data_IF_260686860683
#
_entry.id   IF_260686860683
#
_cell.length_a   1.000
_cell.length_b   1.000
_cell.length_c   1.000
_cell.angle_alpha   90.00
_cell.angle_beta   90.00
_cell.angle_gamma   90.00
#
_symmetry.space_group_name_H-M   'P 1'
#
loop_
_entity.id
_entity.type
_entity.pdbx_description
1 polymer ?
#
# COMPACT_ATOMS: atom_id res chain seq x y z
N UNK A 1 20.26 8.78 -7.86
CA UNK A 1 19.45 9.07 -8.51
C UNK A 1 18.67 10.21 -7.93
N UNK A 2 18.47 11.59 -8.32
CA UNK A 2 17.19 12.45 -8.48
C UNK A 2 16.06 12.05 -8.18
N UNK A 3 15.43 12.23 -7.34
CA UNK A 3 13.66 11.76 -7.34
C UNK A 3 12.86 10.91 -8.46
N UNK A 4 13.18 10.13 -9.34
CA UNK A 4 13.44 9.31 -10.47
C UNK A 4 12.27 9.42 -10.53
N UNK A 5 11.64 10.13 -11.68
CA UNK A 5 10.01 9.90 -11.97
C UNK A 5 9.80 8.47 -13.63
N UNK A 6 9.56 7.57 -12.73
CA UNK A 6 9.40 6.18 -13.84
C UNK A 6 8.87 6.57 -14.79
N UNK A 7 8.51 5.88 -16.24
CA UNK A 7 7.95 6.35 -17.77
C UNK A 7 6.65 5.31 -17.44
N UNK A 8 5.73 5.52 -18.14
CA UNK A 8 5.32 4.35 -18.70
C UNK A 8 6.00 3.21 -19.17
N UNK A 9 6.26 2.37 -18.92
CA UNK A 9 6.07 1.05 -20.08
C UNK A 9 5.29 0.20 -20.69
N UNK A 10 5.32 -0.11 -21.94
CA UNK A 10 4.23 -1.02 -22.56
C UNK A 10 4.97 -2.20 -22.19
N UNK A 11 4.04 -3.54 -23.10
CA UNK A 11 4.44 -5.17 -22.84
C UNK A 11 4.47 -5.32 -21.43
N UNK A 12 3.47 -4.99 -20.72
CA UNK A 12 3.85 -5.66 -19.10
C UNK A 12 2.31 -6.73 -19.05
N UNK A 13 3.01 -7.61 -18.36
CA UNK A 13 1.38 -8.72 -18.05
C UNK A 13 1.14 -8.57 -16.93
N UNK A 14 -0.28 -8.03 -16.02
CA UNK A 14 -0.56 -7.93 -14.64
C UNK A 14 -1.23 -9.53 -14.35
N UNK A 15 -1.17 -9.37 -13.43
CA UNK A 15 -2.10 -10.57 -12.65
C UNK A 15 -2.94 -9.71 -11.23
N UNK A 16 -4.18 -9.80 -11.15
CA UNK A 16 -4.24 -9.53 -9.60
C UNK A 16 -5.05 -10.52 -8.76
N UNK A 17 -4.23 -10.24 -7.48
CA UNK A 17 -3.73 -11.90 -6.64
C UNK A 17 -4.60 -11.09 -5.44
N UNK A 18 -6.30 -12.04 -5.32
CA UNK A 18 -6.57 -11.42 -3.91
C UNK A 18 -6.38 -12.17 -2.63
N UNK A 19 -6.31 -11.86 -1.62
CA UNK A 19 -5.76 -12.56 -0.46
C UNK A 19 -4.85 -14.04 -0.29
N UNK A 20 -3.97 -13.50 0.99
CA UNK A 20 -2.89 -14.32 1.46
C UNK A 20 -2.93 -15.88 0.80
N UNK A 21 -3.88 -16.34 0.89
CA UNK A 21 -4.22 -18.00 -0.32
C UNK A 21 -4.17 -17.85 -1.20
N UNK A 22 -3.84 -16.64 -2.10
CA UNK A 22 -3.73 -16.44 -3.93
C UNK A 22 -2.22 -15.98 -3.94
N UNK A 23 -1.88 -15.07 -2.82
CA UNK A 23 -0.43 -14.71 -3.80
C UNK A 23 0.49 -15.28 -2.44
N UNK A 24 0.85 -15.88 -1.26
CA UNK A 24 1.95 -16.50 -1.00
C UNK A 24 2.41 -17.66 -1.35
N UNK A 25 1.38 -18.48 -2.14
CA UNK A 25 1.73 -19.88 -3.12
C UNK A 25 2.11 -19.23 -3.92
N UNK A 26 2.40 -18.23 -4.66
CA UNK A 26 2.27 -17.59 -5.62
C UNK A 26 4.10 -17.19 -5.53
N UNK A 27 4.22 -16.13 -4.97
CA UNK A 27 5.56 -16.09 -4.42
C UNK A 27 6.65 -16.46 -3.67
N UNK A 28 5.71 -17.43 -2.68
CA UNK A 28 7.16 -18.97 -2.40
C UNK A 28 7.54 -19.58 -4.07
N UNK A 29 6.84 -20.21 -4.85
CA UNK A 29 6.99 -21.00 -5.77
C UNK A 29 7.82 -20.17 -6.51
N UNK A 30 8.14 -18.70 -6.52
CA UNK A 30 8.68 -17.65 -7.84
C UNK A 30 10.43 -17.73 -6.69
N UNK A 31 10.02 -18.01 -5.78
CA UNK A 31 11.43 -17.76 -4.88
C UNK A 31 12.02 -19.20 -5.12
N UNK A 32 11.19 -20.15 -4.98
CA UNK A 32 11.72 -21.23 -5.19
C UNK A 32 12.16 -21.74 -6.50
N UNK A 33 11.86 -20.89 -7.68
CA UNK A 33 12.26 -21.20 -9.15
C UNK A 33 13.69 -20.24 -9.15
N UNK A 34 13.76 -19.34 -8.55
CA UNK A 34 14.67 -18.13 -8.43
C UNK A 34 16.12 -18.92 -9.29
N UNK A 35 17.07 -18.23 -9.62
CA UNK A 35 18.03 -18.95 -10.51
C UNK A 35 18.84 -17.69 -10.01
N UNK A 36 19.16 -16.40 -9.63
CA UNK A 36 20.07 -15.31 -10.37
C UNK A 36 19.66 -14.65 -8.82
N UNK A 37 18.67 -14.19 -8.24
CA UNK A 37 18.44 -13.27 -7.20
C UNK A 37 17.07 -13.05 -6.91
N UNK A 38 16.73 -12.75 -5.78
CA UNK A 38 15.06 -12.64 -4.75
C UNK A 38 16.03 -11.32 -3.86
N UNK A 39 14.81 -10.71 -4.10
CA UNK A 39 14.59 -9.24 -3.56
C UNK A 39 13.34 -9.04 -2.87
N UNK A 40 13.25 -8.79 -1.35
CA UNK A 40 12.49 -9.17 -0.85
C UNK A 40 11.92 -7.78 0.43
N UNK A 41 11.17 -6.39 0.41
CA UNK A 41 10.78 -5.34 1.56
C UNK A 41 9.49 -5.66 1.55
N UNK A 42 9.57 -5.67 2.86
CA UNK A 42 8.43 -5.66 3.71
C UNK A 42 8.27 -4.90 4.92
N UNK A 43 7.05 -4.49 5.20
CA UNK A 43 7.06 -3.73 6.57
C UNK A 43 7.06 -4.54 7.90
N UNK A 44 5.52 -4.99 7.37
CA UNK A 44 5.25 -6.18 8.81
C UNK A 44 5.68 -7.50 8.37
N UNK A 45 6.81 -7.96 9.51
CA UNK A 45 7.00 -9.42 9.45
C UNK A 45 6.99 -9.57 11.08
N UNK A 46 6.20 -10.86 11.20
CA UNK A 46 5.98 -11.41 12.36
C UNK A 46 6.32 -12.67 12.67
N UNK A 47 6.94 -13.53 13.31
CA UNK A 47 7.11 -14.93 13.69
C UNK A 47 5.87 -15.20 14.02
N UNK A 48 5.58 -16.73 13.07
CA UNK A 48 4.73 -17.25 12.53
C UNK A 48 4.40 -18.22 11.42
N UNK A 49 2.91 -19.22 11.61
CA UNK A 49 3.73 -19.91 10.08
C UNK A 49 3.62 -19.32 8.50
N UNK A 50 3.15 -18.17 8.20
CA UNK A 50 3.59 -17.49 7.58
C UNK A 50 5.19 -17.43 6.93
N UNK A 51 5.72 -16.92 8.12
CA UNK A 51 6.88 -16.39 8.52
C UNK A 51 7.78 -17.43 7.79
N UNK A 52 7.53 -18.57 8.58
CA UNK A 52 8.18 -19.84 8.98
C UNK A 52 8.20 -20.50 7.12
N UNK A 53 7.59 -20.28 6.68
CA UNK A 53 6.90 -20.64 4.77
C UNK A 53 8.16 -19.85 3.94
N UNK A 54 8.27 -18.40 4.12
CA UNK A 54 8.58 -17.41 3.58
C UNK A 54 10.03 -17.71 3.68
N UNK A 55 10.18 -17.73 5.50
CA UNK A 55 11.59 -17.80 5.49
C UNK A 55 12.71 -19.09 4.85
N UNK A 56 11.75 -20.37 4.94
CA UNK A 56 12.09 -21.70 4.79
C UNK A 56 12.42 -21.26 3.11
N UNK A 57 11.51 -20.78 2.41
CA UNK A 57 12.09 -20.82 0.39
C UNK A 57 13.24 -19.98 0.58
N UNK A 58 13.69 -18.65 1.04
CA UNK A 58 14.46 -17.71 0.79
C UNK A 58 15.78 -18.84 1.35
N UNK A 59 15.86 -19.20 3.08
CA UNK A 59 17.07 -19.79 3.03
C UNK A 59 17.29 -20.98 1.79
N UNK A 60 16.57 -22.09 1.32
CA UNK A 60 16.59 -22.75 0.21
C UNK A 60 17.01 -21.88 -1.02
N UNK A 61 16.47 -20.75 -1.27
CA UNK A 61 17.25 -20.22 -2.76
C UNK A 61 18.43 -19.86 -2.03
N UNK A 62 18.96 -19.21 -0.87
CA UNK A 62 20.33 -19.02 -0.63
C UNK A 62 21.32 -20.05 -0.23
N UNK A 63 20.34 -21.12 -0.34
CA UNK A 63 21.23 -22.66 -0.12
C UNK A 63 21.57 -23.13 -1.50
N UNK A 64 20.56 -22.48 -2.34
CA UNK A 64 21.09 -22.67 -4.06
C UNK A 64 22.38 -21.85 -4.44
N UNK A 65 22.63 -20.91 -3.89
CA UNK A 65 23.85 -19.97 -4.18
C UNK A 65 22.87 -18.64 -5.41
N UNK A 66 21.86 -18.31 -4.82
CA UNK A 66 20.94 -17.43 -5.18
C UNK A 66 21.02 -15.99 -4.29
N UNK A 67 21.15 -15.20 -5.08
CA UNK A 67 21.36 -13.69 -4.14
C UNK A 67 20.13 -13.66 -3.88
N UNK A 68 20.01 -13.46 -2.08
CA UNK A 68 18.72 -13.52 -1.37
C UNK A 68 19.23 -11.79 -0.77
N UNK A 69 18.36 -10.90 -1.08
CA UNK A 69 18.48 -9.36 -0.27
C UNK A 69 17.11 -9.33 0.87
N UNK A 70 17.03 -9.61 1.69
CA UNK A 70 15.50 -8.54 2.59
C UNK A 70 15.82 -7.76 3.41
N UNK A 71 15.20 -6.65 3.30
CA UNK A 71 14.87 -5.13 3.62
C UNK A 71 13.61 -5.26 4.27
N UNK A 72 13.98 -5.23 5.44
CA UNK A 72 12.44 -5.36 6.46
C UNK A 72 12.23 -3.71 7.01
N UNK A 73 11.58 -3.57 7.72
CA UNK A 73 11.14 -1.97 8.79
C UNK A 73 11.39 -2.71 10.14
N UNK A 74 12.71 -1.87 10.56
CA UNK A 74 12.29 -2.18 12.02
C UNK A 74 11.35 -2.44 13.10
N UNK A 75 10.59 -1.17 13.21
CA UNK A 75 9.31 -1.11 13.48
C UNK A 75 8.10 -2.21 13.28
N UNK A 76 8.16 -2.30 11.65
CA UNK A 76 7.13 -3.33 11.75
C UNK A 76 7.61 -5.17 11.49
N UNK A 77 8.98 -4.83 12.34
CA UNK A 77 9.39 -6.39 12.00
C UNK A 77 10.11 -6.67 13.58
N UNK A 78 9.68 -6.44 14.41
CA UNK A 78 10.06 -6.31 16.33
C UNK A 78 9.40 -7.59 16.45
N UNK A 79 8.36 -8.36 16.09
CA UNK A 79 7.89 -9.57 16.32
C UNK A 79 8.82 -10.91 15.25
N UNK A 80 9.70 -9.88 14.71
CA UNK A 80 10.12 -11.34 13.54
C UNK A 80 11.70 -11.78 14.44
N UNK A 81 11.91 -13.00 14.90
CA UNK A 81 12.19 -13.41 16.07
C UNK A 81 13.88 -13.56 15.50
N UNK A 82 14.80 -13.65 17.11
CA UNK A 82 15.94 -13.96 16.23
C UNK A 82 16.27 -15.10 15.86
N UNK A 83 15.57 -16.08 16.20
CA UNK A 83 15.85 -17.59 15.37
C UNK A 83 15.60 -17.49 13.75
N UNK A 84 14.43 -16.99 13.15
CA UNK A 84 14.12 -16.50 11.89
C UNK A 84 15.42 -15.85 11.08
N UNK A 85 15.86 -14.92 11.89
CA UNK A 85 16.93 -13.73 11.34
C UNK A 85 18.25 -14.62 11.32
N UNK A 86 18.26 -15.72 12.10
CA UNK A 86 19.64 -16.41 12.58
C UNK A 86 19.41 -17.30 11.34
N UNK A 87 18.66 -18.42 10.99
CA UNK A 87 18.34 -18.69 9.37
C UNK A 87 18.43 -18.89 8.18
N UNK A 88 18.03 -16.97 8.15
CA UNK A 88 18.09 -16.51 7.17
C UNK A 88 20.08 -16.09 7.08
N UNK A 89 20.45 -15.34 7.75
CA UNK A 89 21.48 -14.99 8.04
C UNK A 89 23.01 -16.11 7.59
N UNK A 90 22.07 -17.21 8.49
CA UNK A 90 23.54 -18.68 7.75
C UNK A 90 23.16 -19.02 6.46
N UNK A 91 22.18 -18.71 6.01
CA UNK A 91 22.39 -19.26 4.72
C UNK A 91 22.54 -18.16 3.48
N UNK A 92 23.51 -17.51 4.42
CA UNK A 92 23.51 -16.62 3.26
C UNK A 92 22.76 -15.32 3.09
N UNK A 93 21.96 -15.13 3.32
CA UNK A 93 20.82 -13.88 3.43
C UNK A 93 21.08 -12.98 3.37
N UNK A 94 20.83 -11.27 3.03
CA UNK A 94 21.45 -10.24 3.27
C UNK A 94 20.77 -9.33 4.05
N UNK A 95 20.03 -9.74 5.44
CA UNK A 95 19.03 -8.94 5.75
C UNK A 95 19.44 -7.68 6.42
N UNK A 96 18.48 -6.54 5.71
CA UNK A 96 19.09 -5.32 6.45
C UNK A 96 17.27 -4.82 7.31
N UNK A 97 17.63 -3.75 8.27
CA UNK A 97 16.76 -3.54 8.87
C UNK A 97 16.38 -1.80 7.93
N UNK A 98 15.46 -1.42 8.01
CA UNK A 98 14.72 0.11 7.96
C UNK A 98 14.80 0.90 8.87
N UNK A 99 15.23 1.91 8.86
CA UNK A 99 15.54 2.82 10.31
C UNK A 99 15.36 2.28 11.47
N UNK A 100 16.28 1.81 12.11
CA UNK A 100 16.58 1.48 13.65
C UNK A 100 15.80 2.15 14.68
N UNK A 101 15.46 1.81 15.22
CA UNK A 101 14.39 2.94 16.30
C UNK A 101 15.24 3.22 17.12
N UNK A 102 15.74 4.59 17.69
CA UNK A 102 16.56 5.26 18.53
C UNK A 102 16.07 6.28 19.44
N UNK A 103 16.72 6.02 20.90
CA UNK A 103 15.67 7.46 21.84
C UNK A 103 16.37 8.26 21.20
N UNK A 104 17.78 8.51 20.70
CA UNK A 104 18.03 10.09 20.32
C UNK A 104 17.57 10.65 18.93
N UNK A 105 16.89 10.04 18.03
CA UNK A 105 15.95 10.11 16.85
C UNK A 105 14.96 10.79 16.58
N UNK A 106 14.09 10.93 17.94
CA UNK A 106 12.86 11.96 18.16
C UNK A 106 12.23 11.78 17.08
N UNK A 107 11.68 12.65 16.14
CA UNK A 107 10.54 12.90 14.98
C UNK A 107 11.65 11.65 14.29
N UNK A 108 12.32 11.61 14.26
CA UNK A 108 13.17 10.85 13.34
C UNK A 108 12.70 9.32 12.99
N UNK A 109 11.98 8.71 14.46
CA UNK A 109 11.15 7.54 14.31
C UNK A 109 10.50 6.89 13.32
N UNK A 110 9.40 8.24 13.16
CA UNK A 110 8.49 8.15 12.50
C UNK A 110 8.37 7.98 10.85
N UNK A 111 9.65 8.18 10.34
CA UNK A 111 9.98 7.32 8.80
C UNK A 111 10.24 6.07 8.92
N UNK A 112 9.10 5.19 8.26
CA UNK A 112 8.95 3.72 7.77
C UNK A 112 9.00 3.57 6.69
N UNK A 113 9.54 2.42 6.21
CA UNK A 113 9.50 1.35 5.07
C UNK A 113 7.94 0.91 4.60
N UNK A 114 6.92 1.50 4.00
CA UNK A 114 6.01 0.89 4.11
C UNK A 114 5.59 -0.04 2.40
N UNK A 115 6.53 0.21 1.91
CA UNK A 115 6.53 -0.44 0.37
C UNK A 115 6.78 -1.96 0.77
N UNK A 116 5.99 -2.93 -0.43
CA UNK A 116 5.85 -4.52 -0.32
C UNK A 116 5.74 -4.87 -1.73
N UNK A 117 7.36 -5.22 -1.65
CA UNK A 117 8.09 -5.74 -3.10
C UNK A 117 8.38 -6.96 -3.28
N UNK A 118 8.25 -8.14 -3.83
CA UNK A 118 9.35 -8.85 -4.18
C UNK A 118 9.46 -8.92 -5.39
N UNK A 119 11.19 -8.83 -5.79
CA UNK A 119 11.31 -9.37 -6.98
C UNK A 119 12.68 -10.26 -7.36
N UNK A 120 12.27 -11.30 -8.17
CA UNK A 120 12.61 -12.26 -8.87
C UNK A 120 13.32 -12.55 -9.90
N UNK A 121 14.91 -12.79 -9.80
CA UNK A 121 15.48 -12.64 -11.02
C UNK A 121 14.86 -11.73 -12.34
N UNK A 122 14.75 -10.07 -11.94
CA UNK A 122 14.51 -9.07 -12.30
C UNK A 122 13.60 -9.09 -13.31
N UNK A 123 12.42 -10.76 -13.28
CA UNK A 123 12.31 -10.51 -14.39
C UNK A 123 10.33 -10.86 -14.19
N UNK A 124 10.27 -10.97 -12.72
CA UNK A 124 8.85 -10.96 -11.90
C UNK A 124 9.20 -9.55 -10.57
N UNK A 125 8.26 -9.30 -10.50
CA UNK A 125 8.01 -8.54 -9.51
C UNK A 125 6.09 -8.85 -8.73
N UNK A 126 6.46 -8.98 -7.47
CA UNK A 126 4.88 -8.88 -7.11
C UNK A 126 4.94 -7.64 -5.92
N UNK A 127 3.65 -7.23 -5.98
CA UNK A 127 3.82 -5.86 -5.32
C UNK A 127 2.25 -5.58 -4.86
N UNK A 128 1.98 -4.91 -3.99
CA UNK A 128 0.82 -4.58 -3.07
C UNK A 128 0.77 -3.80 -1.36
N UNK A 129 0.17 -4.46 -0.72
CA UNK A 129 0.05 -4.00 0.91
C UNK A 129 0.19 -5.17 1.66
N UNK A 130 0.47 -6.33 1.59
CA UNK A 130 0.46 -7.45 2.21
C UNK A 130 1.71 -7.31 3.22
N UNK A 131 1.44 -7.77 4.69
CA UNK A 131 2.41 -8.72 5.66
C UNK A 131 2.96 -9.34 5.24
N UNK A 132 4.05 -10.05 6.72
CA UNK A 132 4.47 -11.60 6.25
C UNK A 132 3.58 -11.75 8.22
N UNK A 133 2.53 -12.05 8.38
CA UNK A 133 1.70 -12.76 9.12
C UNK A 133 0.50 -13.71 8.82
N UNK A 134 0.36 -14.21 10.34
CA UNK A 134 -0.94 -15.24 9.90
C UNK A 134 -1.90 -14.65 10.25
N UNK A 135 -2.24 -13.08 9.96
CA UNK A 135 -3.21 -12.80 10.01
C UNK A 135 -3.51 -12.53 8.48
N UNK A 136 -2.92 -12.27 7.47
CA UNK A 136 -2.44 -12.75 6.10
C UNK A 136 -2.66 -14.20 5.55
N UNK A 137 -2.17 -15.05 6.04
CA UNK A 137 -2.15 -16.74 5.59
C UNK A 137 -1.41 -17.35 6.57
N UNK A 138 -2.26 -18.73 7.03
CA UNK A 138 -1.60 -19.66 7.29
C UNK A 138 -1.12 -20.80 6.19
N UNK A 139 -0.27 -21.34 6.02
CA UNK A 139 -0.25 -22.33 5.03
C UNK A 139 -1.53 -23.36 5.40
N UNK A 140 -1.63 -23.84 4.39
CA UNK A 140 -2.64 -24.77 4.55
C UNK A 140 -4.63 -24.35 4.29
N UNK A 141 -4.38 -23.21 4.62
CA UNK A 141 -5.76 -22.66 4.96
C UNK A 141 -6.00 -21.63 3.75
N UNK A 142 -6.91 -22.08 3.26
CA UNK A 142 -8.26 -21.34 2.13
C UNK A 142 -8.52 -19.59 2.05
N UNK A 143 -8.67 -19.23 3.72
CA UNK A 143 -8.90 -17.95 4.28
C UNK A 143 -7.73 -17.14 4.72
N UNK A 144 -7.86 -15.91 4.87
CA UNK A 144 -7.30 -14.59 5.19
C UNK A 144 -8.13 -14.15 6.26
N UNK A 145 -7.64 -13.28 7.29
CA UNK A 145 -8.22 -12.65 8.39
C UNK A 145 -7.94 -11.16 7.65
N UNK A 146 -7.00 -10.89 6.54
CA UNK A 146 -6.99 -9.70 6.34
C UNK A 146 -7.35 -9.48 4.95
N UNK A 147 -8.12 -8.98 4.42
CA UNK A 147 -8.60 -8.97 3.34
C UNK A 147 -7.81 -7.76 2.29
N UNK A 148 -6.81 -8.30 1.39
CA UNK A 148 -5.87 -7.56 0.79
C UNK A 148 -5.41 -8.58 -0.89
N UNK A 149 -4.85 -7.18 -1.65
CA UNK A 149 -4.55 -7.38 -2.52
C UNK A 149 -2.87 -7.24 -3.18
N UNK A 150 -2.20 -8.28 -3.91
CA UNK A 150 -0.87 -8.11 -4.69
C UNK A 150 -1.33 -8.07 -6.20
N UNK A 151 -0.15 -7.66 -6.80
CA UNK A 151 -0.19 -7.44 -8.16
C UNK A 151 1.12 -8.29 -8.73
N UNK A 152 0.72 -9.62 -9.25
CA UNK A 152 2.43 -10.06 -9.71
C UNK A 152 2.43 -9.37 -11.37
N UNK A 153 3.33 -9.20 -11.76
CA UNK A 153 3.87 -8.55 -13.17
C UNK A 153 5.50 -8.93 -13.18
N UNK A 154 5.12 -9.19 -15.01
CA UNK A 154 6.17 -9.60 -15.62
C UNK A 154 6.28 -8.29 -16.72
N UNK A 155 7.69 -8.23 -17.28
CA UNK A 155 8.03 -7.62 -18.55
C UNK A 155 8.81 -6.31 -18.00
N UNK A 156 8.82 -5.31 -19.05
CA UNK A 156 9.74 -4.49 -18.69
C UNK A 156 10.05 -3.11 -17.29
N UNK A 157 8.55 -3.33 -16.96
CA UNK A 157 8.57 -2.49 -15.76
C UNK A 157 8.93 -3.00 -13.98
N UNK A 158 9.63 -4.03 -14.58
CA UNK A 158 10.30 -5.23 -13.41
C UNK A 158 11.65 -4.75 -13.09
N UNK A 159 11.77 -3.97 -14.19
CA UNK A 159 13.43 -2.94 -14.04
C UNK A 159 13.15 -2.01 -13.28
N UNK A 160 12.19 -1.27 -13.32
CA UNK A 160 12.04 0.28 -13.03
C UNK A 160 11.65 -0.54 -11.01
N UNK A 161 11.02 -1.61 -10.81
CA UNK A 161 10.51 -1.94 -9.66
C UNK A 161 12.18 -2.54 -8.74
N UNK A 162 12.98 -2.98 -9.54
CA UNK A 162 14.26 -2.95 -8.91
C UNK A 162 14.97 -2.02 -9.04
N UNK A 163 14.93 -1.17 -9.45
CA UNK A 163 15.68 0.08 -9.34
C UNK A 163 15.22 0.52 -8.33
N UNK A 164 13.84 0.58 -7.68
CA UNK A 164 13.48 1.24 -6.64
C UNK A 164 13.81 0.73 -5.46
N UNK A 165 14.30 -1.20 -5.33
CA UNK A 165 14.50 -1.73 -4.32
C UNK A 165 15.65 -1.21 -3.83
N UNK A 166 16.69 -1.22 -5.30
CA UNK A 166 17.95 -0.63 -5.21
C UNK A 166 18.69 0.45 -4.45
N UNK A 167 17.89 1.19 -4.66
CA UNK A 167 17.94 2.54 -4.32
C UNK A 167 17.62 2.57 -3.02
N UNK A 168 17.31 1.87 -2.12
CA UNK A 168 16.71 1.99 -0.31
C UNK A 168 17.94 1.09 0.12
N UNK A 169 17.67 -0.40 -0.76
CA UNK A 169 18.30 -1.25 0.02
C UNK A 169 19.80 -0.70 0.02
N UNK A 170 20.52 -0.25 -1.08
CA UNK A 170 22.16 0.57 -0.88
C UNK A 170 22.50 1.40 0.04
N UNK A 171 21.12 2.48 -0.04
CA UNK A 171 21.15 3.28 0.86
C UNK A 171 20.98 3.15 2.84
N UNK A 172 20.44 1.85 2.95
CA UNK A 172 20.34 1.30 4.11
C UNK A 172 21.94 0.57 4.27
N UNK A 173 22.72 0.27 3.77
CA UNK A 173 24.20 -0.42 3.65
C UNK A 173 24.81 0.84 4.97
N UNK A 174 24.65 1.99 4.84
CA UNK A 174 25.31 2.76 6.27
C UNK A 174 24.26 3.25 7.08
N UNK A 175 25.13 3.10 8.24
CA UNK A 175 24.48 3.46 9.68
C UNK A 175 23.91 4.48 10.29
N UNK A 176 23.38 5.43 9.44
CA UNK A 176 23.37 6.85 9.73
C UNK A 176 22.05 7.05 8.91
N UNK A 177 21.28 7.53 9.77
CA UNK A 177 19.36 7.79 9.69
C UNK A 177 19.81 8.59 7.75
N UNK A 178 18.84 7.41 7.09
CA UNK A 178 18.28 7.71 5.67
C UNK A 178 17.66 8.98 5.44
N UNK A 179 17.88 10.22 4.85
CA UNK A 179 17.44 11.34 4.83
C UNK A 179 17.88 11.36 3.19
N UNK A 180 17.01 11.39 2.24
CA UNK A 180 16.69 11.58 1.20
C UNK A 180 17.18 13.19 0.51
N UNK A 181 18.41 13.58 -0.21
CA UNK A 181 18.31 14.99 -0.88
C UNK A 181 17.38 15.28 -0.38
N UNK A 182 17.24 16.66 0.34
CA UNK A 182 15.83 17.60 -0.23
C UNK A 182 16.04 18.47 -1.64
N UNK A 183 15.81 17.81 -2.60
CA UNK A 183 15.21 18.24 -3.63
C UNK A 183 13.90 18.25 -4.24
N UNK A 184 13.79 20.13 -3.81
CA UNK A 184 11.84 20.05 -3.72
C UNK A 184 12.01 20.46 -5.45
N UNK A 185 10.93 19.89 -6.08
CA UNK A 185 10.87 20.17 -7.24
C UNK A 185 10.68 18.90 -8.12
N UNK A 186 9.22 18.37 -8.39
CA UNK A 186 9.41 17.17 -9.27
C UNK A 186 9.11 17.39 -10.55
N UNK A 187 10.22 16.74 -11.46
CA UNK A 187 9.65 17.03 -13.09
C UNK A 187 8.23 16.72 -12.87
N UNK A 188 7.53 17.49 -14.29
CA UNK A 188 6.22 17.24 -14.66
C UNK A 188 6.20 15.63 -14.99
N UNK A 189 4.99 15.11 -14.07
CA UNK A 189 4.78 13.86 -14.27
C UNK A 189 4.54 13.83 -15.48
N UNK A 190 4.76 12.09 -16.30
CA UNK A 190 4.45 12.03 -17.50
C UNK A 190 3.27 12.51 -18.04
N UNK A 191 2.86 12.46 -18.74
CA UNK A 191 1.12 12.69 -19.58
C UNK A 191 1.06 11.19 -19.30
N UNK A 192 -0.30 11.08 -19.33
CA UNK A 192 -0.81 9.38 -19.07
C UNK A 192 -0.83 8.92 -20.67
N UNK A 193 -0.39 8.38 -21.09
CA UNK A 193 -0.97 7.78 -22.36
C UNK A 193 -2.11 7.17 -22.38
N UNK A 194 -2.76 7.30 -23.75
CA UNK A 194 -3.94 6.49 -24.32
C UNK A 194 -3.87 4.89 -23.43
N UNK A 195 -5.49 4.53 -23.15
CA UNK A 195 -4.65 3.03 -22.59
C UNK A 195 -4.76 2.22 -23.34
N UNK A 196 -3.78 1.15 -22.96
CA UNK A 196 -3.21 0.23 -23.93
C UNK A 196 -2.95 -1.51 -23.28
N UNK A 197 -2.81 -2.69 -23.96
CA UNK A 197 -2.63 -4.15 -23.42
C UNK A 197 -1.16 -3.24 -22.33
N UNK A 198 -0.83 -4.12 -21.13
CA UNK A 198 0.26 -3.98 -20.65
C UNK A 198 1.24 -2.52 -20.32
N UNK A 199 0.54 -1.25 -20.43
CA UNK A 199 0.26 -0.37 -20.12
C UNK A 199 0.76 -0.16 -18.69
N UNK A 200 2.17 0.10 -17.92
CA UNK A 200 1.83 0.64 -16.39
C UNK A 200 3.13 1.97 -16.29
N UNK A 201 3.35 2.02 -15.01
CA UNK A 201 4.34 2.33 -14.08
C UNK A 201 4.39 2.12 -12.62
N UNK A 202 5.33 2.36 -12.33
CA UNK A 202 6.21 2.74 -10.86
C UNK A 202 5.75 4.12 -10.50
N UNK A 203 4.80 4.25 -9.31
CA UNK A 203 4.63 5.32 -8.80
C UNK A 203 4.77 5.45 -7.30
N UNK A 204 5.47 6.44 -6.76
CA UNK A 204 6.22 6.43 -5.62
C UNK A 204 6.32 7.53 -4.53
N UNK A 205 5.95 7.63 -3.20
CA UNK A 205 6.23 8.63 -2.26
C UNK A 205 7.88 8.39 -1.20
N UNK A 206 8.18 8.87 -1.41
CA UNK A 206 9.30 9.15 -0.56
C UNK A 206 9.32 10.48 0.39
N UNK A 207 8.67 10.42 1.74
CA UNK A 207 7.49 10.89 2.57
C UNK A 207 7.24 12.29 1.86
N UNK A 208 8.27 13.71 2.66
CA UNK A 208 7.78 15.03 1.76
C UNK A 208 8.25 15.36 0.26
N UNK A 209 9.54 14.30 0.38
CA UNK A 209 10.42 14.94 -0.93
C UNK A 209 10.20 14.26 -2.63
N UNK A 210 9.24 13.34 -2.10
CA UNK A 210 8.33 12.30 -3.63
C UNK A 210 7.29 12.32 -3.34
N UNK A 211 6.31 12.84 -4.28
CA UNK A 211 4.89 12.41 -3.96
C UNK A 211 3.84 12.44 -5.07
N UNK A 212 4.34 11.39 -6.45
CA UNK A 212 3.75 10.58 -7.60
C UNK A 212 2.62 10.83 -7.10
N UNK A 213 1.98 9.49 -6.46
CA UNK A 213 1.24 8.55 -5.82
C UNK A 213 0.31 9.67 -5.63
N UNK A 214 0.46 10.79 -4.74
CA UNK A 214 -0.75 12.12 -4.67
C UNK A 214 -0.77 12.72 -5.69
N UNK A 215 -0.18 13.43 -6.96
CA UNK A 215 -0.18 14.01 -7.81
C UNK A 215 -0.75 13.45 -8.85
N UNK A 216 -0.14 11.94 -9.20
CA UNK A 216 -1.13 11.46 -10.50
C UNK A 216 -2.78 11.01 -9.41
N UNK A 217 -3.04 10.64 -7.93
CA UNK A 217 -4.61 10.90 -7.52
C UNK A 217 -4.57 11.95 -7.90
N UNK A 218 -4.70 12.90 -7.24
CA UNK A 218 -5.60 14.59 -7.71
C UNK A 218 -5.85 14.72 -8.75
N UNK A 219 -4.58 14.57 -9.82
CA UNK A 219 -4.91 14.78 -11.27
C UNK A 219 -6.26 13.67 -11.62
N UNK A 220 -5.83 12.65 -11.52
CA UNK A 220 -6.93 11.67 -12.50
C UNK A 220 -8.58 11.78 -11.40
N UNK A 221 -8.52 11.95 -10.21
CA UNK A 221 -9.72 12.54 -9.53
C UNK A 221 -10.67 13.85 -10.09
N UNK A 222 -9.41 14.94 -10.66
CA UNK A 222 -9.87 15.85 -10.72
C UNK A 222 -10.55 15.51 -12.54
N UNK A 223 -9.63 14.76 -13.26
CA UNK A 223 -10.50 14.36 -14.74
C UNK A 223 -11.25 13.31 -15.17
N UNK A 224 -11.60 12.53 -14.08
CA UNK A 224 -12.38 11.25 -14.00
C UNK A 224 -13.80 11.56 -14.15
N UNK A 225 -14.44 11.01 -15.60
CA UNK A 225 -15.63 11.23 -15.99
C UNK A 225 -16.46 10.24 -16.01
N UNK A 226 -16.42 9.11 -15.74
CA UNK A 226 -17.71 7.73 -16.04
C UNK A 226 -17.13 7.03 -14.13
N UNK A 227 -16.47 7.09 -13.47
CA UNK A 227 -16.49 6.21 -12.05
C UNK A 227 -15.03 6.65 -11.34
N UNK A 228 -15.41 6.55 -10.16
CA UNK A 228 -13.89 6.72 -8.76
C UNK A 228 -14.24 6.17 -7.80
N UNK A 229 -13.38 4.82 -7.98
CA UNK A 229 -13.70 4.01 -7.05
C UNK A 229 -12.44 3.79 -5.95
N UNK A 230 -12.48 3.40 -5.08
CA UNK A 230 -11.36 4.17 -4.15
C UNK A 230 -11.46 2.92 -2.51
N UNK A 231 -10.54 1.83 -2.49
CA UNK A 231 -10.35 1.31 -1.52
C UNK A 231 -9.27 1.93 -0.29
N UNK A 232 -9.21 2.08 0.70
CA UNK A 232 -8.27 2.63 1.82
C UNK A 232 -8.52 1.53 2.96
N UNK A 233 -7.79 0.91 4.06
CA UNK A 233 -8.21 0.64 5.58
C UNK A 233 -8.51 1.98 6.22
N UNK A 234 -7.48 3.17 6.08
CA UNK A 234 -7.48 4.14 7.14
C UNK A 234 -7.72 5.63 6.01
N UNK A 235 -8.94 6.15 6.50
CA UNK A 235 -9.70 6.79 5.57
C UNK A 235 -9.40 8.52 6.38
N UNK A 236 -8.23 8.53 6.32
CA UNK A 236 -7.86 10.08 6.10
C UNK A 236 -7.21 10.95 5.34
N UNK A 237 -8.20 10.99 4.08
CA UNK A 237 -7.87 11.81 3.06
C UNK A 237 -7.17 13.35 3.00
N UNK A 238 -6.38 13.76 2.81
CA UNK A 238 -5.86 15.42 2.64
C UNK A 238 -7.05 16.16 2.22
N UNK A 239 -7.43 17.43 2.06
CA UNK A 239 -7.88 17.82 1.82
C UNK A 239 -8.30 18.04 0.18
N UNK A 240 -7.30 18.07 -0.67
CA UNK A 240 -7.49 17.73 -2.10
C UNK A 240 -7.94 16.61 -2.56
N UNK A 241 -7.43 15.56 -1.91
CA UNK A 241 -8.44 14.45 -2.24
C UNK A 241 -9.79 14.56 -1.87
N UNK A 242 -10.18 14.80 -0.80
CA UNK A 242 -11.21 15.08 -0.29
C UNK A 242 -12.34 16.29 -1.38
N UNK A 243 -11.55 17.45 -1.38
CA UNK A 243 -12.31 18.14 -2.46
C UNK A 243 -11.94 17.89 -4.16
N UNK A 244 -11.70 17.20 -4.17
CA UNK A 244 -11.91 16.04 -5.94
C UNK A 244 -12.95 15.41 -5.82
N UNK A 245 -12.67 14.57 -4.75
CA UNK A 245 -13.75 13.30 -4.56
C UNK A 245 -15.15 13.81 -4.37
N UNK A 246 -15.64 14.76 -3.86
CA UNK A 246 -16.70 16.07 -4.09
C UNK A 246 -17.40 16.57 -4.74
N UNK A 247 -16.48 17.17 -5.91
CA UNK A 247 -16.35 17.91 -7.26
C UNK A 247 -16.64 16.68 -8.23
N UNK A 248 -16.16 15.66 -8.50
CA UNK A 248 -16.25 14.71 -8.96
C UNK A 248 -17.89 13.93 -9.09
N UNK A 249 -18.27 13.80 -7.66
CA UNK A 249 -19.77 13.17 -7.76
C UNK A 249 -20.89 14.58 -7.84
N UNK A 250 -20.44 15.69 -7.54
CA UNK A 250 -21.14 17.24 -7.95
C UNK A 250 -21.22 16.80 -9.59
N UNK A 251 -20.31 16.74 -10.44
CA UNK A 251 -20.23 15.97 -11.56
C UNK A 251 -21.04 15.38 -11.95
N UNK A 252 -21.58 14.88 -11.57
CA UNK A 252 -22.43 12.91 -11.66
C UNK A 252 -21.61 11.56 -12.37
N UNK A 253 -20.40 11.98 -11.75
CA UNK A 253 -19.40 10.89 -11.76
C UNK A 253 -19.70 9.86 -10.85
N UNK A 254 -19.69 8.46 -11.06
CA UNK A 254 -20.18 7.54 -9.79
C UNK A 254 -18.77 7.19 -8.60
N UNK A 255 -18.83 8.31 -7.30
CA UNK A 255 -18.06 7.81 -6.51
C UNK A 255 -18.09 7.13 -5.88
N UNK A 256 -17.90 6.17 -5.49
CA UNK A 256 -17.73 4.89 -4.00
C UNK A 256 -16.57 4.81 -3.68
N UNK A 257 -16.80 4.44 -2.21
CA UNK A 257 -16.09 4.33 -0.96
C UNK A 257 -15.70 2.85 -0.83
N UNK A 258 -14.85 2.01 -0.53
CA UNK A 258 -14.71 0.65 0.13
C UNK A 258 -13.71 1.28 0.98
N UNK A 259 -14.46 1.47 2.51
CA UNK A 259 -13.84 1.71 3.41
C UNK A 259 -13.67 0.32 4.71
N UNK A 260 -13.02 0.80 5.70
CA UNK A 260 -12.71 -0.72 6.58
C UNK A 260 -13.93 -0.18 7.28
N UNK A 261 -14.67 -1.63 7.50
CA UNK A 261 -16.23 -1.86 8.77
C UNK A 261 -15.77 -1.99 9.88
N UNK A 262 -16.53 -2.78 11.14
CA UNK A 262 -16.03 -2.66 12.06
C UNK A 262 -15.17 -3.87 13.00
N UNK A 263 -14.98 -4.45 11.94
CA UNK A 263 -13.34 -5.52 12.21
C UNK A 263 -12.08 -4.69 11.81
N UNK A 264 -11.18 -4.12 12.77
CA UNK A 264 -10.15 -3.40 12.46
C UNK A 264 -9.51 -3.47 13.13
N UNK A 265 -7.39 -3.20 12.81
CA UNK A 265 -6.77 -3.42 14.10
C UNK A 265 -6.80 -2.06 14.41
N UNK A 266 -7.13 -1.20 14.30
CA UNK A 266 -7.32 0.40 14.29
C UNK A 266 -8.09 1.27 14.48
N UNK A 267 -9.11 0.73 15.68
CA UNK A 267 -10.77 1.74 15.89
C UNK A 267 -10.34 3.09 15.82
N UNK A 268 -9.77 3.36 16.42
CA UNK A 268 -9.66 4.87 16.69
C UNK A 268 -9.30 5.71 15.24
N UNK A 269 -8.64 5.44 14.42
CA UNK A 269 -8.61 5.71 12.67
C UNK A 269 -9.70 5.61 11.92
N UNK A 270 -10.53 4.43 12.16
CA UNK A 270 -11.52 4.73 11.27
C UNK A 270 -12.83 5.46 12.21
N UNK A 271 -12.49 6.14 13.36
CA UNK A 271 -13.38 6.60 14.03
C UNK A 271 -12.90 8.30 13.51
N UNK A 272 -11.50 8.32 13.34
CA UNK A 272 -11.36 9.45 13.13
C UNK A 272 -11.75 9.81 11.72
N UNK A 273 -12.01 8.92 10.60
CA UNK A 273 -12.13 9.17 9.47
C UNK A 273 -13.83 9.40 9.06
N UNK A 274 -14.64 8.75 9.78
CA UNK A 274 -15.53 8.92 9.78
C UNK A 274 -16.33 10.34 9.81
N UNK A 275 -15.54 11.22 10.12
CA UNK A 275 -15.86 12.91 10.70
C UNK A 275 -15.70 13.16 9.28
N UNK A 276 -15.45 13.01 8.08
CA UNK A 276 -15.54 12.92 6.72
C UNK A 276 -16.74 13.30 5.81
N UNK A 277 -17.64 11.80 6.53
CA UNK A 277 -18.72 10.68 5.61
C UNK A 277 -19.65 11.97 5.25
N UNK A 278 -19.95 12.75 6.30
CA UNK A 278 -21.27 13.79 6.59
C UNK A 278 -21.34 14.99 5.20
N UNK A 279 -20.58 15.29 4.88
CA UNK A 279 -19.42 16.29 3.41
C UNK A 279 -19.42 15.24 2.26
N UNK A 280 -19.17 13.89 2.15
CA UNK A 280 -19.27 13.66 1.29
C UNK A 280 -20.78 12.77 0.80
N UNK A 281 -20.91 12.13 1.63
CA UNK A 281 -22.64 11.79 1.51
C UNK A 281 -23.54 12.74 0.74
N UNK A 282 -23.02 13.82 1.45
CA UNK A 282 -24.72 15.19 0.88
C UNK A 282 -23.55 15.35 0.00
N UNK A 283 -22.92 14.76 -1.03
CA UNK A 283 -21.81 15.47 -2.67
C UNK A 283 -22.20 14.30 -3.19
N UNK A 284 -23.29 13.68 -2.67
CA UNK A 284 -23.10 12.12 -3.89
C UNK A 284 -22.31 10.91 -3.35
N UNK A 285 -21.19 11.14 -3.09
CA UNK A 285 -20.38 10.13 -2.57
C UNK A 285 -21.08 8.53 -1.77
N UNK A 286 -20.99 7.68 -2.91
CA UNK A 286 -21.33 6.11 -1.78
C UNK A 286 -20.26 5.87 -0.80
N UNK A 287 -20.24 5.34 0.31
CA UNK A 287 -19.64 4.57 0.75
C UNK A 287 -19.91 3.61 1.42
N UNK A 288 -19.18 2.47 1.54
CA UNK A 288 -19.36 1.20 1.19
C UNK A 288 -18.37 0.66 2.99
N UNK A 289 -18.76 0.26 4.11
CA UNK A 289 -17.78 -0.45 4.84
C UNK A 289 -18.08 -1.61 4.41
N UNK A 290 -16.42 -2.38 4.57
CA UNK A 290 -16.42 -4.02 4.57
C UNK A 290 -16.50 -4.87 5.50
N UNK A 291 -17.61 -5.43 5.44
CA UNK A 291 -18.31 -6.60 6.72
C UNK A 291 -16.67 -7.90 6.86
N UNK A 292 -16.75 -8.75 5.97
CA UNK A 292 -16.65 -9.97 6.25
C UNK A 292 -15.14 -10.00 7.59
N UNK A 293 -14.13 -9.00 7.00
CA UNK A 293 -12.97 -8.88 7.70
C UNK A 293 -12.20 -8.08 7.99
N UNK A 294 -10.90 -7.81 7.92
CA UNK A 294 -10.29 -6.50 8.19
C UNK A 294 -10.28 -6.24 6.51
N UNK A 295 -10.54 -5.08 5.83
CA UNK A 295 -10.16 -4.20 4.85
C UNK A 295 -9.27 -3.27 5.13
N UNK A 296 -7.80 -4.46 4.12
CA UNK A 296 -6.32 -3.72 4.20
C UNK A 296 -6.38 -3.29 2.43
N UNK A 297 -6.87 -3.31 1.95
CA UNK A 297 -6.60 -2.33 0.49
C UNK A 297 -6.53 -1.32 0.44
N UNK A 298 -5.12 -1.16 -0.52
CA UNK A 298 -5.09 0.07 -0.99
C UNK A 298 -4.99 0.46 -2.51
N UNK A 299 -6.23 0.88 -2.89
CA UNK A 299 -6.44 0.03 -4.52
C UNK A 299 -7.58 1.82 -4.93
N UNK A 300 -7.26 2.03 -6.25
CA UNK A 300 -8.10 2.78 -6.69
C UNK A 300 -8.39 2.62 -8.41
N UNK A 301 -9.41 2.71 -8.30
CA UNK A 301 -9.97 2.63 -9.97
C UNK A 301 -10.99 4.30 -10.28
N UNK A 302 -9.99 5.08 -11.63
CA UNK A 302 -10.70 5.92 -12.23
C UNK A 302 -10.47 5.71 -13.62
N UNK A 303 -12.02 5.61 -14.25
CA UNK A 303 -12.59 5.07 -15.28
C UNK A 303 -11.74 3.89 -15.80
N UNK A 304 -10.35 3.94 -16.21
CA UNK A 304 -9.64 2.60 -16.95
C UNK A 304 -8.39 2.80 -16.26
N UNK A 305 -7.94 4.21 -15.87
CA UNK A 305 -7.01 3.95 -14.48
C UNK A 305 -6.76 2.78 -12.70
N UNK A 306 -6.32 2.67 -13.14
CA UNK A 306 -5.96 1.69 -11.77
C UNK A 306 -4.51 1.92 -11.43
N UNK A 307 -4.57 2.15 -9.48
CA UNK A 307 -3.32 1.85 -8.97
C UNK A 307 -3.77 1.43 -7.68
N UNK A 308 -2.77 0.54 -7.41
CA UNK A 308 -2.60 -0.40 -6.43
C UNK A 308 -1.27 -0.42 -5.99
N UNK A 309 -1.13 -0.60 -4.78
CA UNK A 309 -0.05 -0.56 -3.94
C UNK A 309 0.42 -1.02 -2.21
N UNK A 310 0.94 -0.07 -2.08
CA UNK A 310 0.98 0.01 -0.28
C UNK A 310 0.10 1.61 -0.29
N UNK A 311 0.36 2.37 -0.55
CA UNK A 311 -0.11 3.60 -0.36
C UNK A 311 -1.81 4.20 0.22
N UNK A 312 -1.12 4.13 1.69
CA UNK A 312 -2.79 4.09 1.76
C UNK A 312 -3.53 5.53 1.88
N UNK A 313 -3.18 6.52 0.95
CA UNK A 313 -3.98 7.71 0.38
C UNK A 313 -4.45 8.95 1.93
N UNK A 314 -3.78 8.62 3.13
CA UNK A 314 -3.58 9.05 4.21
C UNK A 314 -2.46 10.26 4.25
N UNK A 315 -3.07 11.22 4.80
CA UNK A 315 -1.94 12.41 5.37
C UNK A 315 -1.03 11.86 6.41
N UNK A 316 -0.90 10.95 7.08
CA UNK A 316 0.55 10.51 7.54
C UNK A 316 0.94 9.68 6.57
N UNK A 317 0.83 8.66 5.89
CA UNK A 317 1.16 8.34 5.30
C UNK A 317 2.70 9.08 4.28
N UNK A 318 1.71 10.35 3.56
CA UNK A 318 2.38 10.98 2.75
C UNK A 318 2.92 11.86 3.26
N UNK A 319 3.19 12.12 4.98
CA UNK A 319 4.24 12.54 5.09
C UNK A 319 5.70 12.34 5.90
N UNK A 320 5.87 11.14 6.13
CA UNK A 320 6.99 10.22 6.87
C UNK A 320 7.47 8.80 6.17
N UNK A 321 6.06 8.08 5.59
CA UNK A 321 6.69 7.07 4.91
C UNK A 321 6.66 6.95 3.55
N UNK A 322 7.86 5.48 3.19
CA UNK A 322 8.18 5.27 1.83
C UNK A 322 6.89 4.24 0.88
N UNK A 323 6.38 4.99 -0.03
CA UNK A 323 5.56 3.65 -0.76
C UNK A 323 5.44 3.90 -1.59
N UNK A 324 5.15 3.20 -2.56
CA UNK A 324 4.92 2.86 -3.62
C UNK A 324 3.71 1.78 -4.73
N UNK A 325 2.90 2.28 -5.33
CA UNK A 325 1.92 2.00 -6.34
C UNK A 325 2.57 1.70 -7.48
N UNK A 326 1.68 0.16 -8.13
CA UNK A 326 1.25 0.08 -9.94
C UNK A 326 0.64 1.21 -9.95
N UNK A 327 0.88 2.25 -11.21
CA UNK A 327 -0.34 2.59 -12.00
C UNK A 327 -0.36 1.96 -13.10
N UNK A 328 -1.49 1.52 -13.71
CA UNK A 328 -1.93 0.89 -14.86
C UNK A 328 -2.84 1.59 -15.74
N UNK A 329 -2.58 1.20 -16.82
CA UNK A 329 -3.93 1.57 -17.81
C UNK A 329 -4.32 0.16 -18.86
N UNK A 330 -4.37 -0.80 -18.24
CA UNK A 330 -4.02 -1.88 -18.75
C UNK A 330 -5.69 -2.51 -18.83
N UNK A 331 -6.46 -2.46 -19.72
CA UNK A 331 -7.37 -3.29 -20.09
C UNK A 331 -7.96 -4.48 -19.36
N UNK A 332 -7.53 -5.54 -18.98
CA UNK A 332 -7.46 -7.01 -18.56
C UNK A 332 -6.99 -6.56 -16.77
N UNK A 333 -6.35 -6.32 -16.48
CA UNK A 333 -5.83 -5.55 -14.58
C UNK A 333 -7.49 -4.46 -14.67
N UNK A 334 -7.42 -3.50 -15.52
CA UNK A 334 -8.98 -2.90 -15.35
C UNK A 334 -10.04 -3.69 -14.90
N UNK A 335 -10.48 -4.64 -15.54
CA UNK A 335 -11.68 -5.67 -15.57
C UNK A 335 -11.89 -6.62 -14.29
N UNK A 336 -10.47 -6.89 -13.66
CA UNK A 336 -10.08 -7.46 -12.48
C UNK A 336 -10.72 -7.04 -11.43
N UNK A 337 -9.89 -5.17 -11.20
CA UNK A 337 -10.48 -4.26 -10.40
C UNK A 337 -11.65 -3.89 -9.92
N UNK A 338 -12.48 -3.98 -11.66
CA UNK A 338 -13.90 -3.92 -11.37
C UNK A 338 -14.70 -5.56 -10.62
N UNK A 339 -14.24 -6.17 -10.92
CA UNK A 339 -14.97 -7.55 -10.71
C UNK A 339 -14.52 -7.65 -8.90
N UNK A 340 -13.30 -7.41 -8.86
CA UNK A 340 -13.05 -7.44 -7.09
C UNK A 340 -14.25 -6.57 -6.18
N UNK A 341 -13.93 -5.35 -6.94
CA UNK A 341 -14.69 -4.56 -6.03
C UNK A 341 -16.00 -4.09 -6.05
N UNK A 342 -16.81 -4.97 -7.61
CA UNK A 342 -18.30 -5.20 -7.18
C UNK A 342 -18.43 -6.30 -6.66
N UNK A 343 -17.53 -7.45 -6.35
CA UNK A 343 -17.63 -8.05 -5.45
C UNK A 343 -17.74 -7.80 -3.82
N UNK A 344 -16.75 -6.93 -3.81
CA UNK A 344 -16.54 -6.24 -2.37
C UNK A 344 -17.76 -5.29 -1.68
N UNK A 345 -18.33 -5.01 -2.76
CA UNK A 345 -19.69 -3.76 -2.50
C UNK A 345 -20.69 -4.44 -2.60
N UNK A 346 -20.57 -5.67 -2.66
CA UNK A 346 -21.27 -6.80 -2.40
C UNK A 346 -21.55 -7.10 -1.09
N UNK A 347 -20.41 -7.19 -0.42
CA UNK A 347 -20.14 -8.04 0.83
C UNK A 347 -20.50 -6.65 1.74
N UNK A 348 -20.35 -5.17 1.89
CA UNK A 348 -20.48 -3.71 2.18
C UNK A 348 -21.65 -3.91 3.03
N UNK A 349 -21.38 -2.64 4.02
CA UNK A 349 -22.58 -2.05 4.61
C UNK A 349 -22.91 -0.68 3.93
N UNK A 350 -23.87 -0.21 3.07
CA UNK A 350 -23.58 1.06 2.88
C UNK A 350 -23.90 1.29 3.76
N UNK A 351 -23.68 3.05 3.82
CA UNK A 351 -23.61 3.89 4.92
C UNK A 351 -24.08 5.20 4.49
N UNK A 352 -25.66 5.05 4.18
CA UNK A 352 -26.55 6.50 4.04
C UNK A 352 -26.37 7.67 5.25
N UNK A 353 -26.93 8.93 4.20
CA UNK A 353 -26.82 10.23 5.08
C UNK A 353 -28.43 9.89 5.90
N UNK A 354 -29.11 9.08 5.95
CA UNK A 354 -30.00 8.69 6.60
C UNK A 354 -29.52 7.91 8.14
N UNK A 355 -29.13 7.04 7.43
CA UNK A 355 -27.77 6.15 9.03
C UNK A 355 -27.23 6.84 9.37
N UNK A 356 -26.85 8.15 8.98
CA UNK A 356 -25.58 8.75 9.32
C UNK A 356 -26.41 9.87 10.03
N UNK A 357 -27.49 10.27 10.01
CA UNK A 357 -28.67 11.20 10.82
C UNK A 357 -28.75 10.07 12.16
N UNK A 358 -29.51 8.80 12.13
CA UNK A 358 -30.11 8.29 12.95
C UNK A 358 -28.99 7.40 14.07
N UNK A 359 -27.63 7.45 13.88
CA UNK A 359 -26.58 7.14 15.06
C UNK A 359 -27.23 7.55 16.34
N UNK A 360 -26.81 6.48 17.11
CA UNK A 360 -27.15 6.52 18.41
C UNK A 360 -26.07 7.89 18.83
N UNK A 361 -26.08 8.20 20.06
CA UNK A 361 -25.60 9.65 21.10
C UNK A 361 -24.32 8.97 21.47
N UNK A 362 -24.30 7.56 21.79
CA UNK A 362 -22.67 6.88 22.55
C UNK A 362 -21.93 6.69 20.91
N UNK A 363 -22.11 6.77 19.60
CA UNK A 363 -21.28 6.28 18.86
C UNK A 363 -20.65 8.07 18.28
N UNK A 364 -21.93 8.89 18.88
CA UNK A 364 -21.40 10.09 18.64
C UNK A 364 -20.49 10.99 19.25
N UNK A 365 -20.33 10.65 20.23
CA UNK A 365 -19.51 10.78 21.32
C UNK A 365 -18.32 10.34 21.21
N UNK A 366 -17.90 8.89 20.79
CA UNK A 366 -16.68 8.34 20.39
C UNK A 366 -16.27 9.02 19.45
N UNK A 367 -16.72 9.15 18.19
CA UNK A 367 -16.75 9.32 17.31
C UNK A 367 -16.00 11.09 17.49
N UNK A 368 -16.48 12.33 18.06
CA UNK A 368 -16.02 13.32 18.68
C UNK A 368 -15.00 13.57 18.95
N UNK A 369 -14.49 12.71 19.95
CA UNK A 369 -13.48 12.36 20.92
C UNK A 369 -12.27 11.96 20.38
N UNK A 370 -12.49 10.47 19.44
CA UNK A 370 -11.76 10.10 18.44
C UNK A 370 -11.03 11.15 17.54
N UNK A 371 -12.08 11.89 16.92
CA UNK A 371 -12.07 12.81 15.84
C UNK A 371 -11.23 14.12 16.41
N UNK A 372 -10.87 14.32 17.73
CA UNK A 372 -10.52 15.82 18.59
C UNK A 372 -8.78 14.93 18.54
N UNK A 373 -8.78 14.05 19.38
CA UNK A 373 -7.70 13.45 19.65
C UNK A 373 -7.02 13.50 18.50
N UNK A 374 -7.18 12.77 16.67
CA UNK A 374 -6.77 12.63 15.93
C UNK A 374 -6.50 14.35 15.42
N UNK A 375 -7.22 15.63 15.75
CA UNK A 375 -6.70 16.62 15.11
C UNK A 375 -5.57 17.34 15.98
N UNK A 376 -5.72 17.16 17.57
CA UNK A 376 -4.70 17.11 18.45
C UNK A 376 -3.18 16.53 17.67
N UNK A 377 -3.11 15.40 17.33
CA UNK A 377 -1.68 14.69 17.00
C UNK A 377 -1.42 15.22 15.69
N UNK A 378 -2.46 15.79 14.69
CA UNK A 378 -1.89 16.16 13.20
C UNK A 378 -1.43 17.94 13.37
N UNK A 379 -2.31 18.43 14.60
CA UNK A 379 -2.02 19.91 14.83
C UNK A 379 -0.40 19.98 15.68
N UNK A 380 0.01 19.21 16.65
CA UNK A 380 1.11 18.86 17.51
C UNK A 380 2.31 18.67 16.64
N UNK A 381 2.31 17.46 15.48
CA UNK A 381 3.05 17.00 14.36
C UNK A 381 3.15 18.38 13.36
N UNK A 382 2.09 18.96 13.03
CA UNK A 382 2.54 20.40 12.04
C UNK A 382 2.73 21.34 12.41
N UNK A 383 2.57 21.41 13.66
CA UNK A 383 3.08 22.91 14.56
C UNK A 383 4.83 23.23 14.81
N UNK A 384 5.50 21.67 14.93
CA UNK A 384 6.61 21.37 15.18
C UNK A 384 7.77 21.48 13.87
N UNK A 385 7.58 21.88 13.01
CA UNK A 385 8.43 23.20 11.81
C UNK A 385 7.74 24.15 11.58
#
# INVERSE_FOLDING_TARGET
MNGAIFPWRENNRFQLLIDGPAFFPRMIAAIDRAEQQVDLELYLVEAGACADAIVRALVEAGRRGVIVRCLFDDFGSKAFDAGLRKQLTDAGVILRFYNPIHWRRGVRNFYRDHRKLLVVDKTLAVVGGTGVTDEFWEPDKDVSQWHEVMVEITGPLVLDWQALFNRQFHANARRFAWRPKENFGLDHLPTAPVAGEGLGRVAYADSRQHRDILQSLVRTLNTGQKRIWLATPYFLPTWKVRRALRRAASRGVDVRLLLTGPRTDHPSVRYAGHRYYPRLLRAGVKVFEYQPCFLHLKMVLIDDWVSIGSCNFDHWNLRFNLEANLEALDPGLTRDVVASFEKDFALSAETTLADWKARPLWRRVKQRLWGWIDRLVVNLLDQRN
#
